data_IF_155132308131
#
_entry.id   IF_155132308131
#
_cell.length_a   1.000
_cell.length_b   1.000
_cell.length_c   1.000
_cell.angle_alpha   90.00
_cell.angle_beta   90.00
_cell.angle_gamma   90.00
#
_symmetry.space_group_name_H-M   'P 1'
#
loop_
_entity.id
_entity.type
_entity.pdbx_description
1 polymer ?
#
# COMPACT_ATOMS: atom_id res chain seq x y z
N UNK A 1 68.66 9.63 -35.56
CA UNK A 1 67.67 9.40 -36.80
C UNK A 1 66.83 8.50 -35.64
N UNK A 2 65.40 8.95 -35.23
CA UNK A 2 64.50 8.19 -34.53
C UNK A 2 63.06 7.82 -35.52
N UNK A 3 63.57 6.42 -35.10
CA UNK A 3 62.18 5.28 -35.88
C UNK A 3 60.96 5.66 -35.74
N UNK A 4 60.50 6.01 -37.52
CA UNK A 4 58.90 6.33 -36.94
C UNK A 4 58.21 5.42 -37.34
N UNK A 5 57.90 4.87 -36.12
CA UNK A 5 56.73 3.81 -35.94
C UNK A 5 55.57 4.25 -36.84
N UNK A 6 55.54 3.51 -37.96
CA UNK A 6 54.55 3.58 -39.34
C UNK A 6 52.95 2.97 -38.45
N UNK A 7 52.19 4.03 -38.34
CA UNK A 7 50.83 3.42 -37.35
C UNK A 7 49.88 3.28 -38.44
N UNK A 8 49.77 1.85 -38.50
CA UNK A 8 48.98 1.08 -39.16
C UNK A 8 47.77 1.68 -39.18
N UNK A 9 46.47 1.88 -40.61
CA UNK A 9 45.63 2.48 -39.97
C UNK A 9 44.26 1.61 -39.81
N UNK A 10 44.44 0.41 -39.68
CA UNK A 10 43.80 -1.38 -39.64
C UNK A 10 43.61 -1.07 -38.19
N UNK A 11 44.37 -1.04 -37.59
CA UNK A 11 43.62 -1.19 -36.17
C UNK A 11 42.93 -0.21 -35.07
N UNK A 12 42.60 1.09 -35.96
CA UNK A 12 41.35 2.12 -35.18
C UNK A 12 40.53 1.85 -35.60
N UNK A 13 39.51 1.41 -36.64
CA UNK A 13 38.80 1.04 -36.99
C UNK A 13 37.80 0.07 -36.36
N UNK A 14 38.65 -1.00 -35.70
CA UNK A 14 38.47 -1.89 -34.62
C UNK A 14 38.13 -1.52 -33.55
N UNK A 15 38.84 -0.60 -32.82
CA UNK A 15 39.33 -0.35 -31.71
C UNK A 15 38.22 0.86 -31.50
N UNK A 16 37.61 2.07 -32.93
CA UNK A 16 36.42 2.66 -32.54
C UNK A 16 35.34 2.02 -32.21
N UNK A 17 35.27 0.91 -33.09
CA UNK A 17 33.61 -0.20 -32.62
C UNK A 17 33.73 -0.81 -31.43
N UNK A 18 34.58 -1.27 -30.96
CA UNK A 18 34.99 -1.96 -29.72
C UNK A 18 34.70 -0.60 -28.30
N UNK A 19 35.06 0.27 -28.62
CA UNK A 19 35.26 1.92 -27.84
C UNK A 19 33.63 2.18 -27.90
N UNK A 20 32.59 2.15 -28.79
CA UNK A 20 31.15 2.40 -29.35
C UNK A 20 30.60 1.05 -28.63
N UNK A 21 30.74 -0.17 -28.90
CA UNK A 21 30.84 -1.29 -28.04
C UNK A 21 30.50 -1.20 -26.44
N UNK A 22 31.46 -0.99 -25.83
CA UNK A 22 32.01 -0.40 -24.32
C UNK A 22 31.11 0.52 -23.96
N UNK A 23 30.95 1.23 -24.24
CA UNK A 23 30.01 2.91 -23.99
C UNK A 23 28.97 2.83 -24.19
N UNK A 24 28.24 1.75 -25.06
CA UNK A 24 26.90 1.72 -25.38
C UNK A 24 26.49 0.45 -24.55
N UNK A 25 26.86 -0.43 -24.34
CA UNK A 25 26.69 -1.35 -22.93
C UNK A 25 27.09 -0.70 -21.59
N UNK A 26 27.90 0.12 -20.97
CA UNK A 26 28.05 0.83 -19.81
C UNK A 26 26.80 1.87 -19.51
N UNK A 27 26.53 2.53 -20.71
CA UNK A 27 25.15 3.45 -20.56
C UNK A 27 23.82 2.61 -20.26
N UNK A 28 23.02 1.33 -21.53
CA UNK A 28 22.13 0.96 -20.99
C UNK A 28 22.45 0.25 -19.76
N UNK A 29 23.38 -0.35 -19.27
CA UNK A 29 23.27 -0.71 -17.74
C UNK A 29 23.35 0.50 -16.80
N UNK A 30 23.50 1.69 -16.75
CA UNK A 30 23.09 2.89 -16.07
C UNK A 30 21.66 3.26 -16.16
N UNK A 31 21.29 3.19 -17.40
CA UNK A 31 19.75 3.33 -17.90
C UNK A 31 18.54 2.41 -17.18
N UNK A 32 19.33 0.98 -17.17
CA UNK A 32 18.48 -0.21 -16.72
C UNK A 32 18.72 -0.13 -14.91
N UNK A 33 19.64 0.28 -14.80
CA UNK A 33 19.77 1.06 -12.86
C UNK A 33 18.81 2.23 -12.60
N UNK A 34 18.71 3.41 -13.78
CA UNK A 34 17.80 3.96 -13.14
C UNK A 34 16.40 3.80 -13.65
N UNK A 35 16.01 3.06 -14.65
CA UNK A 35 14.68 2.86 -14.66
C UNK A 35 13.96 1.86 -13.58
N UNK A 36 15.26 0.92 -13.20
CA UNK A 36 14.29 0.38 -11.79
C UNK A 36 14.42 1.36 -10.34
N UNK A 37 15.39 2.13 -10.54
CA UNK A 37 15.12 2.54 -8.89
C UNK A 37 14.36 4.31 -9.12
N UNK A 38 14.18 4.46 -10.20
CA UNK A 38 13.83 5.97 -9.89
C UNK A 38 11.98 5.90 -10.16
N UNK A 39 11.64 5.15 -11.14
CA UNK A 39 10.23 5.28 -11.77
C UNK A 39 9.34 4.63 -10.78
N UNK A 40 9.75 3.33 -10.03
CA UNK A 40 9.23 2.62 -8.83
C UNK A 40 9.15 2.99 -7.72
N UNK A 41 9.84 3.94 -7.50
CA UNK A 41 10.04 4.67 -6.09
C UNK A 41 9.10 5.79 -5.73
N UNK A 42 8.95 6.58 -7.01
CA UNK A 42 8.26 8.01 -7.16
C UNK A 42 6.45 7.38 -7.27
N UNK A 43 5.89 6.07 -8.43
CA UNK A 43 5.02 5.85 -7.54
C UNK A 43 4.67 4.86 -6.20
N UNK A 44 6.03 4.52 -5.53
CA UNK A 44 4.98 4.03 -4.03
C UNK A 44 5.12 5.08 -2.98
N UNK A 45 5.93 6.12 -3.32
CA UNK A 45 6.01 7.48 -2.36
C UNK A 45 4.60 8.38 -2.48
N UNK A 46 4.34 8.21 -3.98
CA UNK A 46 2.78 8.67 -3.88
C UNK A 46 1.73 8.02 -3.21
N UNK A 47 1.92 6.92 -3.54
CA UNK A 47 0.83 5.35 -3.29
C UNK A 47 0.91 5.80 -1.69
N UNK A 48 1.84 5.75 -0.77
CA UNK A 48 2.16 6.00 0.57
C UNK A 48 1.33 7.20 1.03
N UNK A 49 1.78 8.54 0.33
CA UNK A 49 1.33 9.59 0.97
C UNK A 49 -0.26 9.59 0.67
N UNK A 50 -0.80 9.42 -0.28
CA UNK A 50 -2.45 9.55 -0.54
C UNK A 50 -3.06 8.05 0.21
N UNK A 51 -2.30 7.10 0.45
CA UNK A 51 -3.11 6.49 0.78
C UNK A 51 -3.04 6.70 2.75
N UNK A 52 -2.05 7.71 3.11
CA UNK A 52 -1.83 7.83 4.56
C UNK A 52 -3.09 9.23 4.43
N UNK A 53 -2.67 9.94 3.46
CA UNK A 53 -4.35 10.93 3.30
C UNK A 53 -5.27 10.62 3.56
N UNK A 54 -5.55 10.17 2.40
CA UNK A 54 -7.26 8.90 2.53
C UNK A 54 -7.39 8.68 3.81
N UNK A 55 -6.64 7.92 4.78
CA UNK A 55 -6.84 7.14 5.64
C UNK A 55 -7.17 8.13 7.07
N UNK A 56 -6.22 9.45 7.37
CA UNK A 56 -6.58 10.36 8.21
C UNK A 56 -7.98 10.76 7.47
N UNK A 57 -8.37 11.36 6.45
CA UNK A 57 -9.45 11.95 6.26
C UNK A 57 -10.97 10.98 6.36
N UNK A 58 -10.69 9.44 6.15
CA UNK A 58 -11.64 8.53 6.35
C UNK A 58 -11.57 8.28 7.78
N UNK A 59 -11.12 8.52 8.67
CA UNK A 59 -10.74 8.37 10.05
C UNK A 59 -11.54 9.46 10.85
N UNK A 60 -11.40 10.86 10.18
CA UNK A 60 -12.19 12.16 10.68
C UNK A 60 -13.75 12.00 10.13
N UNK A 61 -13.72 11.43 8.95
CA UNK A 61 -15.13 11.49 7.93
C UNK A 61 -16.01 10.52 8.45
N UNK A 62 -15.29 9.19 9.43
CA UNK A 62 -16.28 8.22 9.63
C UNK A 62 -17.04 8.98 10.66
N UNK A 63 -16.94 9.32 11.67
CA UNK A 63 -17.31 9.79 12.96
C UNK A 63 -18.63 10.82 12.44
N UNK A 64 -18.21 11.96 11.85
CA UNK A 64 -19.21 12.96 11.50
C UNK A 64 -20.31 12.79 10.79
N UNK A 65 -19.90 11.64 9.71
CA UNK A 65 -21.23 10.48 8.96
C UNK A 65 -21.92 10.08 9.60
N UNK A 66 -21.66 9.55 10.78
CA UNK A 66 -22.43 9.07 12.03
C UNK A 66 -23.04 9.71 12.45
N UNK A 67 -22.54 11.05 13.23
CA UNK A 67 -23.22 11.94 13.66
C UNK A 67 -24.53 12.63 12.71
N UNK A 68 -24.14 12.88 11.69
CA UNK A 68 -25.17 13.22 10.28
C UNK A 68 -25.92 12.32 10.10
N UNK A 69 -25.62 10.97 9.57
CA UNK A 69 -27.13 10.25 9.74
C UNK A 69 -27.89 10.19 11.07
N UNK A 70 -27.01 9.94 12.47
CA UNK A 70 -28.22 9.54 13.41
C UNK A 70 -29.10 11.54 13.45
N UNK A 71 -28.42 11.84 13.22
CA UNK A 71 -29.27 13.26 12.72
C UNK A 71 -30.03 13.65 11.91
N UNK A 72 -29.97 12.81 10.68
CA UNK A 72 -30.66 13.05 9.60
C UNK A 72 -31.72 12.19 10.15
N UNK A 73 -31.62 10.69 10.16
CA UNK A 73 -32.70 10.15 10.86
C UNK A 73 -33.54 10.12 11.32
N UNK A 74 -32.96 11.08 12.93
CA UNK A 74 -34.03 11.41 14.12
C UNK A 74 -34.81 12.85 13.50
N UNK A 75 -34.65 13.77 12.41
CA UNK A 75 -35.61 14.39 11.86
C UNK A 75 -36.70 14.02 11.09
N UNK A 76 -36.42 12.88 10.42
CA UNK A 76 -36.96 12.26 9.20
C UNK A 76 -38.19 11.67 9.76
N UNK A 77 -37.88 10.89 11.53
CA UNK A 77 -38.57 9.89 12.01
C UNK A 77 -39.51 11.00 12.75
N UNK A 78 -38.64 11.82 13.25
CA UNK A 78 -39.88 12.71 13.97
C UNK A 78 -41.06 13.46 13.21
N UNK A 79 -40.07 13.83 11.79
CA UNK A 79 -41.82 13.99 10.52
C UNK A 79 -42.50 13.22 10.18
N UNK A 80 -41.82 12.04 10.35
CA UNK A 80 -42.56 10.95 9.51
C UNK A 80 -43.50 10.06 10.28
N UNK A 81 -42.83 9.26 11.53
CA UNK A 81 -43.61 8.43 12.41
C UNK A 81 -43.43 8.37 13.50
N UNK A 82 -43.26 8.99 14.06
CA UNK A 82 -43.30 9.68 15.70
C UNK A 82 -43.67 10.69 16.35
N UNK A 83 -45.00 11.11 16.62
CA UNK A 83 -45.76 12.22 17.60
C UNK A 83 -44.39 12.70 18.44
N UNK A 84 -43.71 11.36 19.07
CA UNK A 84 -43.36 12.02 20.66
C UNK A 84 -41.59 11.50 20.39
N UNK A 85 -40.81 12.88 20.17
CA UNK A 85 -39.68 13.03 20.05
C UNK A 85 -38.52 12.20 20.96
N UNK A 86 -38.85 11.71 22.08
CA UNK A 86 -38.82 11.05 22.84
C UNK A 86 -38.25 9.60 22.38
N UNK A 87 -39.20 8.97 22.03
CA UNK A 87 -39.38 7.75 20.78
C UNK A 87 -38.55 7.74 19.28
N UNK A 88 -38.83 8.65 19.48
CA UNK A 88 -37.71 8.86 18.10
C UNK A 88 -36.30 8.90 18.34
N UNK A 89 -35.92 9.39 19.16
CA UNK A 89 -34.36 9.18 19.32
C UNK A 89 -33.46 7.82 19.58
N UNK A 90 -34.31 7.10 20.47
CA UNK A 90 -34.31 5.99 21.27
C UNK A 90 -33.98 5.10 20.04
N UNK A 91 -35.03 5.18 19.43
CA UNK A 91 -35.25 4.02 18.18
C UNK A 91 -34.18 4.13 17.41
N UNK A 92 -33.72 5.28 16.81
CA UNK A 92 -32.37 5.65 16.14
C UNK A 92 -31.05 5.09 16.71
N UNK A 93 -31.03 5.22 18.17
CA UNK A 93 -30.24 4.90 18.76
C UNK A 93 -30.13 2.97 18.49
N UNK A 94 -30.67 2.40 19.15
CA UNK A 94 -31.11 1.09 19.14
C UNK A 94 -30.86 0.51 17.54
N UNK A 95 -31.48 1.45 16.45
CA UNK A 95 -30.84 0.95 14.96
C UNK A 95 -29.61 1.14 14.41
N UNK A 96 -28.89 2.38 14.82
CA UNK A 96 -27.41 2.86 14.83
C UNK A 96 -26.28 1.74 15.56
N UNK A 97 -27.08 1.66 16.78
CA UNK A 97 -26.07 -0.07 17.89
C UNK A 97 -26.30 -1.32 16.90
N UNK A 98 -27.35 -1.76 16.55
CA UNK A 98 -27.56 -2.86 15.71
C UNK A 98 -26.83 -2.88 14.32
N UNK A 99 -26.49 -1.92 13.50
CA UNK A 99 -25.53 -1.59 12.44
C UNK A 99 -24.18 -2.09 12.70
N UNK A 100 -24.00 -1.08 13.94
CA UNK A 100 -22.36 -1.02 14.18
C UNK A 100 -22.05 -2.43 14.67
N UNK A 101 -22.89 -2.88 15.78
CA UNK A 101 -22.31 -4.44 16.41
C UNK A 101 -22.34 -5.16 14.55
N UNK A 102 -23.45 -5.50 14.39
CA UNK A 102 -23.12 -6.19 12.47
C UNK A 102 -22.14 -6.28 12.12
N UNK A 103 -21.68 -4.80 11.91
CA UNK A 103 -20.52 -4.73 11.41
C UNK A 103 -19.22 -5.06 12.31
N UNK A 104 -19.12 -4.93 13.46
CA UNK A 104 -17.86 -5.49 14.16
C UNK A 104 -17.88 -6.83 14.29
N UNK A 105 -19.14 -7.56 14.39
CA UNK A 105 -19.64 -8.90 14.25
C UNK A 105 -18.89 -9.62 12.87
N UNK A 106 -18.99 -9.00 11.79
CA UNK A 106 -19.00 -9.35 10.60
C UNK A 106 -17.16 -9.51 10.24
N UNK A 107 -16.61 -7.88 10.95
CA UNK A 107 -15.10 -8.25 11.04
C UNK A 107 -14.42 -9.35 11.56
N UNK A 108 -15.32 -9.18 12.44
CA UNK A 108 -14.75 -10.72 13.98
C UNK A 108 -14.89 -11.58 13.03
N UNK A 109 -15.67 -12.19 12.19
CA UNK A 109 -15.83 -13.17 11.61
C UNK A 109 -14.89 -13.52 10.41
N UNK A 110 -13.86 -12.48 9.95
CA UNK A 110 -12.99 -12.64 8.85
C UNK A 110 -11.35 -12.85 9.99
N UNK A 111 -11.85 -12.54 11.06
CA UNK A 111 -10.22 -13.09 11.68
C UNK A 111 -9.73 -14.32 11.55
N UNK A 112 -8.30 -14.54 11.41
CA UNK A 112 -7.62 -15.74 10.87
C UNK A 112 -7.52 -16.47 11.85
N UNK A 113 -8.09 -17.51 12.09
CA UNK A 113 -8.09 -18.67 13.44
C UNK A 113 -6.56 -19.07 13.91
N UNK A 114 -5.34 -19.34 12.73
CA UNK A 114 -4.08 -19.56 13.05
C UNK A 114 -3.51 -18.46 14.11
N UNK A 115 -3.78 -17.17 13.97
CA UNK A 115 -3.17 -16.24 15.10
C UNK A 115 -2.91 -16.86 16.44
N UNK A 116 -3.15 -17.78 17.07
CA UNK A 116 -3.21 -18.35 18.36
C UNK A 116 -2.42 -19.76 18.44
N UNK A 117 -2.09 -20.27 16.95
CA UNK A 117 -1.26 -21.82 17.12
C UNK A 117 0.34 -20.92 17.50
N UNK A 118 0.96 -21.84 18.70
CA UNK A 118 2.20 -21.75 18.90
C UNK A 118 2.77 -22.14 17.63
N UNK A 119 4.08 -21.31 17.06
CA UNK A 119 4.62 -21.60 16.04
C UNK A 119 5.49 -23.20 16.40
N UNK A 120 4.86 -24.43 15.98
CA UNK A 120 5.17 -25.77 15.92
C UNK A 120 6.63 -25.94 15.73
N UNK A 121 7.72 -25.95 16.88
CA UNK A 121 8.79 -26.77 17.32
C UNK A 121 9.55 -26.47 15.95
N UNK A 122 11.10 -25.43 16.24
CA UNK A 122 11.62 -25.35 15.66
C UNK A 122 12.83 -26.26 16.57
N UNK A 123 12.65 -26.52 17.62
CA UNK A 123 13.28 -27.19 18.47
C UNK A 123 13.23 -28.58 18.84
N UNK A 124 12.31 -29.16 18.20
CA UNK A 124 11.85 -30.99 17.79
C UNK A 124 12.84 -31.46 16.59
N UNK A 125 13.65 -30.71 16.19
CA UNK A 125 15.06 -31.54 14.93
C UNK A 125 16.22 -31.00 15.73
N UNK A 126 16.47 -31.03 16.98
CA UNK A 126 17.57 -30.67 17.86
C UNK A 126 18.18 -31.58 18.61
N UNK A 127 16.74 -32.63 19.17
CA UNK A 127 17.04 -33.51 20.16
C UNK A 127 16.92 -34.93 19.14
N UNK A 128 16.95 -35.21 17.90
CA UNK A 128 17.18 -36.52 17.37
C UNK A 128 18.09 -36.68 16.97
N UNK A 129 19.00 -35.64 16.40
CA UNK A 129 20.67 -35.36 16.09
C UNK A 129 22.09 -35.64 17.19
N UNK A 130 21.38 -35.61 18.61
CA UNK A 130 22.61 -35.40 20.00
C UNK A 130 22.62 -37.34 20.51
#
# INVERSE_FOLDING_TARGET
>A
MVETENFQPGDQKSNDSFEALITTKIVNQIESIRTKTSGPAIRMSRTLVYGLTAILIILISVPFLFIGISRGLIEVFDNWVFSERSTAVWFVYILNATLWSTIGLLIWKRRPKDAALPKKSMFEMEENDA
#
